data_IF_291866324122
#
_entry.id   IF_291866324122
#
_cell.length_a   1.000
_cell.length_b   1.000
_cell.length_c   1.000
_cell.angle_alpha   90.00
_cell.angle_beta   90.00
_cell.angle_gamma   90.00
#
_symmetry.space_group_name_H-M   'P 1'
#
loop_
_entity.id
_entity.type
_entity.pdbx_description
1 polymer ?
#
# COMPACT_ATOMS: atom_id res chain seq x y z
N UNK A 1 5.34 -7.04 28.00
CA UNK A 1 4.00 -7.05 27.01
C UNK A 1 3.36 -5.64 26.55
N UNK A 2 3.71 -4.26 27.32
CA UNK A 2 3.49 -2.85 26.77
C UNK A 2 4.35 -2.23 25.36
N UNK A 3 5.78 -2.60 25.17
CA UNK A 3 6.53 -2.22 24.20
C UNK A 3 6.24 -3.32 23.32
N UNK A 4 5.66 -4.17 23.29
CA UNK A 4 5.50 -5.11 21.91
C UNK A 4 4.00 -4.61 21.28
N UNK A 5 3.18 -4.39 22.29
CA UNK A 5 1.90 -3.72 21.72
C UNK A 5 2.38 -2.02 21.32
N UNK A 6 3.29 -1.74 21.43
CA UNK A 6 3.63 -0.64 21.43
C UNK A 6 4.65 -0.08 19.37
N UNK A 7 4.93 -1.31 19.50
CA UNK A 7 5.48 -1.84 18.22
C UNK A 7 4.94 -2.02 17.45
N UNK A 8 3.83 -3.00 17.83
CA UNK A 8 2.94 -3.47 16.61
C UNK A 8 1.99 -2.48 16.34
N UNK A 9 1.94 -1.44 17.22
CA UNK A 9 1.32 -0.14 16.68
C UNK A 9 1.85 0.71 15.88
N UNK A 10 3.37 1.12 15.89
CA UNK A 10 4.02 1.88 14.91
C UNK A 10 4.13 1.00 13.78
N UNK A 11 4.20 -0.53 13.85
CA UNK A 11 4.01 -0.80 12.21
C UNK A 11 2.94 -1.21 11.37
N UNK A 12 1.79 -0.71 12.21
CA UNK A 12 0.49 -0.16 10.98
C UNK A 12 0.29 -1.44 10.46
N UNK A 13 -0.51 -2.80 11.64
CA UNK A 13 -0.68 -3.79 11.24
C UNK A 13 -2.11 -3.99 10.22
N UNK A 14 -2.30 -3.32 9.95
CA UNK A 14 -3.69 -2.80 9.04
C UNK A 14 -3.36 -2.52 7.40
N UNK A 15 -2.06 -1.69 7.51
CA UNK A 15 -1.52 -1.82 5.81
C UNK A 15 -0.75 -3.00 5.56
N UNK A 16 -0.07 -3.70 6.24
CA UNK A 16 0.46 -5.09 5.69
C UNK A 16 -0.17 -5.76 4.65
N UNK A 17 -1.84 -6.05 5.09
CA UNK A 17 -2.77 -6.36 4.21
C UNK A 17 -2.71 -5.73 2.98
N UNK A 18 -2.53 -4.20 2.84
CA UNK A 18 -2.04 -3.86 0.99
C UNK A 18 -1.42 -4.31 0.69
N UNK A 19 0.01 -4.44 1.38
CA UNK A 19 1.27 -4.94 0.82
C UNK A 19 1.41 -6.76 0.21
N UNK A 20 0.58 -7.28 0.81
CA UNK A 20 0.62 -8.60 1.32
C UNK A 20 -0.66 -9.12 -0.07
N UNK A 21 -1.59 -7.81 -0.41
CA UNK A 21 -3.09 -8.32 -1.32
C UNK A 21 -2.31 -8.66 -2.76
N UNK A 22 -1.73 -7.81 -3.31
CA UNK A 22 -0.80 -7.58 -4.65
C UNK A 22 -0.09 -9.22 -4.89
N UNK A 23 0.73 -9.60 -4.42
CA UNK A 23 1.26 -10.91 -3.73
C UNK A 23 0.66 -11.97 -3.84
N UNK A 24 -0.87 -11.72 -3.31
CA UNK A 24 -1.40 -13.24 -2.86
C UNK A 24 -2.25 -12.94 -4.18
N UNK A 25 -2.84 -11.70 -4.71
CA UNK A 25 -3.38 -11.89 -6.24
C UNK A 25 -2.70 -11.82 -7.39
N UNK A 26 -1.93 -11.91 -7.40
CA UNK A 26 -0.51 -12.42 -8.28
C UNK A 26 -0.83 -14.28 -8.43
N UNK A 27 -0.54 -14.64 -7.02
CA UNK A 27 -0.56 -16.20 -7.06
C UNK A 27 -1.72 -16.75 -7.39
N UNK A 28 -3.10 -15.96 -6.80
CA UNK A 28 -3.80 -16.63 -7.38
C UNK A 28 -4.39 -16.81 -8.77
N UNK A 29 -3.94 -15.75 -9.76
CA UNK A 29 -3.98 -15.14 -11.29
C UNK A 29 -3.16 -16.30 -11.41
N UNK A 30 -1.96 -16.87 -11.18
CA UNK A 30 -0.97 -17.34 -12.19
C UNK A 30 -1.50 -18.73 -12.17
N UNK A 31 -2.56 -19.58 -11.61
CA UNK A 31 -2.83 -21.03 -11.80
C UNK A 31 -2.46 -22.30 -12.06
N UNK A 32 -0.96 -21.98 -11.58
CA UNK A 32 -0.24 -23.22 -11.64
C UNK A 32 0.40 -23.63 -9.80
N UNK A 33 1.48 -24.61 -10.12
CA UNK A 33 1.50 -25.33 -9.40
C UNK A 33 2.74 -23.65 -8.42
N UNK A 34 2.81 -24.07 -7.18
CA UNK A 34 3.50 -22.50 -6.51
C UNK A 34 4.87 -22.81 -5.90
N UNK A 35 6.11 -22.67 -5.95
CA UNK A 35 7.03 -23.06 -4.97
C UNK A 35 6.26 -21.89 -3.92
N UNK A 36 6.31 -22.75 -2.49
CA UNK A 36 5.76 -22.37 -1.47
C UNK A 36 6.61 -21.27 -0.67
N UNK A 37 8.03 -21.81 -0.54
CA UNK A 37 9.27 -20.75 0.04
C UNK A 37 9.41 -19.86 -0.78
N UNK A 38 9.66 -19.51 -2.57
CA UNK A 38 9.43 -18.30 -2.65
C UNK A 38 8.68 -17.43 -2.61
N UNK A 39 6.95 -17.95 -2.66
CA UNK A 39 6.00 -17.21 -2.47
C UNK A 39 5.92 -16.49 -0.71
N UNK A 40 6.29 -17.28 0.03
CA UNK A 40 6.43 -16.93 1.46
C UNK A 40 7.40 -15.90 1.68
N UNK A 41 8.55 -16.12 1.07
CA UNK A 41 9.61 -14.77 1.43
C UNK A 41 9.38 -13.95 0.44
N UNK A 42 8.47 -14.12 -0.69
CA UNK A 42 8.19 -12.47 -1.07
C UNK A 42 6.92 -12.27 -0.60
N UNK A 43 6.21 -12.50 -0.03
CA UNK A 43 4.99 -11.96 1.35
C UNK A 43 6.03 -11.38 1.89
N UNK A 44 6.74 -12.00 2.69
CA UNK A 44 7.20 -12.14 3.86
C UNK A 44 8.11 -10.33 3.49
N UNK A 45 8.93 -10.33 2.47
CA UNK A 45 9.75 -9.26 1.84
C UNK A 45 9.04 -7.97 1.47
N UNK A 46 7.70 -8.19 0.88
CA UNK A 46 6.87 -7.38 0.55
C UNK A 46 6.71 -6.15 1.93
N UNK A 47 5.86 -7.28 3.11
CA UNK A 47 5.40 -6.59 4.28
C UNK A 47 6.57 -5.87 5.08
N UNK A 48 7.75 -6.45 4.88
CA UNK A 48 9.07 -5.74 5.79
C UNK A 48 9.30 -4.18 4.65
N UNK A 49 9.32 -4.16 3.50
CA UNK A 49 9.25 -2.82 3.09
C UNK A 49 8.03 -2.17 3.52
N UNK A 50 7.06 -2.65 3.67
CA UNK A 50 5.78 -1.74 3.65
C UNK A 50 6.47 -1.21 5.47
N UNK A 51 6.91 -2.11 6.70
CA UNK A 51 7.27 -1.43 7.59
C UNK A 51 8.17 -0.41 7.34
N UNK A 52 8.82 -0.65 6.88
CA UNK A 52 10.08 -0.06 6.71
C UNK A 52 9.68 1.62 6.04
N UNK A 53 8.96 1.72 4.88
CA UNK A 53 7.99 2.95 4.20
C UNK A 53 6.98 3.24 5.58
N UNK A 54 6.48 2.40 6.61
CA UNK A 54 5.24 3.56 8.13
C UNK A 54 6.70 3.78 8.56
N UNK A 55 7.82 3.36 9.00
CA UNK A 55 8.20 3.78 9.91
C UNK A 55 9.08 5.34 9.38
N UNK A 56 9.96 5.17 7.90
CA UNK A 56 10.40 6.04 7.57
C UNK A 56 9.54 7.47 7.20
N UNK A 57 8.97 7.14 7.38
CA UNK A 57 7.50 8.47 7.04
C UNK A 57 7.03 8.94 8.11
N UNK A 58 6.73 7.80 9.40
CA UNK A 58 6.93 8.37 10.84
C UNK A 58 8.12 9.32 11.31
N UNK A 59 9.01 8.90 10.63
CA UNK A 59 10.66 9.58 11.28
C UNK A 59 10.56 11.45 10.66
N UNK A 60 10.54 11.13 9.41
CA UNK A 60 10.35 12.07 8.55
C UNK A 60 9.60 13.12 8.29
N UNK A 61 8.13 13.03 9.12
CA UNK A 61 7.65 13.83 9.25
C UNK A 61 7.56 14.21 10.78
N UNK A 62 8.01 13.60 11.76
CA UNK A 62 8.50 14.41 12.42
C UNK A 62 9.82 14.95 12.77
N UNK A 63 10.50 14.84 11.92
CA UNK A 63 11.84 15.50 11.66
C UNK A 63 11.49 17.04 10.80
N UNK A 64 10.54 17.32 10.49
CA UNK A 64 9.84 18.08 9.31
C UNK A 64 9.23 18.95 10.48
N UNK A 65 8.47 18.48 11.26
CA UNK A 65 7.19 19.33 12.42
C UNK A 65 6.14 19.04 12.05
N UNK A 66 6.02 18.18 10.48
CA UNK A 66 4.88 18.30 10.13
C UNK A 66 3.61 17.46 11.24
N UNK A 67 4.03 16.29 11.84
CA UNK A 67 3.80 15.43 13.15
C UNK A 67 3.47 16.20 14.44
N UNK A 68 1.73 16.85 14.58
CA UNK A 68 2.00 17.59 15.51
C UNK A 68 0.93 16.52 16.81
N UNK A 69 1.34 16.86 18.18
CA UNK A 69 0.08 15.95 19.39
C UNK A 69 -1.05 16.75 19.00
N UNK A 70 -2.20 15.97 18.99
CA UNK A 70 -3.23 15.81 18.40
C UNK A 70 -3.90 15.97 17.37
N UNK A 71 -3.24 15.63 16.23
CA UNK A 71 -3.72 15.76 15.00
C UNK A 71 -5.02 14.55 14.78
N UNK A 72 -5.53 14.58 13.96
CA UNK A 72 -6.78 13.50 13.58
C UNK A 72 -6.52 11.96 12.66
N UNK A 73 -5.22 12.14 12.52
CA UNK A 73 -4.75 10.93 11.87
C UNK A 73 -4.41 10.20 13.38
N UNK A 74 -3.58 8.76 12.76
CA UNK A 74 -3.26 7.46 13.66
C UNK A 74 -1.90 8.30 14.91
N UNK A 75 -1.92 7.91 15.81
CA UNK A 75 -1.14 8.29 17.27
C UNK A 75 0.01 7.98 16.56
N UNK A 76 0.89 8.90 16.44
CA UNK A 76 2.15 9.27 15.91
C UNK A 76 3.49 8.78 17.79
N UNK A 77 3.55 7.58 17.56
CA UNK A 77 4.83 7.82 18.92
C UNK A 77 6.35 8.34 19.09
N UNK A 78 6.76 8.61 18.15
CA UNK A 78 7.37 9.71 17.83
C UNK A 78 7.79 11.27 18.32
N UNK A 79 6.08 11.58 18.04
CA UNK A 79 5.85 13.08 18.55
C UNK A 79 4.83 13.19 19.76
N UNK A 80 4.94 11.90 20.08
CA UNK A 80 4.09 11.80 21.53
C UNK A 80 5.55 11.39 22.35
N UNK A 81 6.73 11.85 21.90
CA UNK A 81 7.79 11.43 23.01
C UNK A 81 7.58 10.10 23.59
N UNK A 82 6.88 9.01 22.86
CA UNK A 82 6.88 7.44 23.65
C UNK A 82 7.61 6.47 23.19
N UNK A 83 8.19 7.25 21.60
CA UNK A 83 9.55 6.52 21.22
C UNK A 83 10.57 7.67 20.89
N UNK A 84 11.94 7.40 20.60
CA UNK A 84 13.33 8.56 20.71
C UNK A 84 13.68 8.08 19.36
N UNK A 85 13.51 9.39 18.91
CA UNK A 85 14.51 9.24 17.41
C UNK A 85 15.48 8.07 16.96
N UNK A 86 16.60 7.83 17.81
CA UNK A 86 17.15 7.32 18.02
C UNK A 86 16.87 5.47 17.86
N UNK A 87 15.61 4.78 18.65
CA UNK A 87 14.69 3.98 18.50
C UNK A 87 14.33 3.91 17.15
N UNK A 88 13.85 5.14 16.87
CA UNK A 88 13.08 4.93 15.29
C UNK A 88 13.89 4.85 14.51
N UNK A 89 15.06 5.56 14.37
CA UNK A 89 16.61 5.55 13.14
C UNK A 89 16.11 3.85 13.45
N UNK A 90 16.64 3.05 14.52
CA UNK A 90 17.00 2.02 14.73
C UNK A 90 16.01 0.84 14.17
N UNK A 91 14.71 1.58 14.23
CA UNK A 91 13.61 0.39 14.01
C UNK A 91 13.58 0.23 12.12
N UNK A 92 13.96 1.29 11.43
CA UNK A 92 13.91 2.11 10.29
C UNK A 92 15.56 1.10 9.65
N UNK A 93 16.39 0.80 10.31
CA UNK A 93 17.17 0.11 9.78
C UNK A 93 16.83 -1.76 9.72
N UNK A 94 16.92 -1.81 11.04
CA UNK A 94 16.67 -3.11 11.14
C UNK A 94 15.08 -3.66 10.83
N UNK A 95 14.37 -2.67 10.03
CA UNK A 95 13.14 -3.15 9.16
C UNK A 95 13.74 -3.43 7.67
N UNK A 96 14.72 -2.37 6.99
CA UNK A 96 15.59 -2.44 5.97
C UNK A 96 16.08 -3.82 5.68
N UNK A 97 17.08 -3.65 6.89
CA UNK A 97 18.11 -5.24 6.72
C UNK A 97 17.08 -6.44 6.81
N UNK A 98 16.09 -6.49 7.06
CA UNK A 98 15.25 -7.85 7.10
C UNK A 98 14.91 -7.92 5.86
N UNK A 99 13.93 -7.00 4.57
CA UNK A 99 13.79 -6.49 3.69
C UNK A 99 14.87 -7.05 2.50
N UNK A 100 16.21 -6.18 2.92
CA UNK A 100 17.31 -6.30 2.00
C UNK A 100 17.73 -8.03 1.97
N UNK A 101 17.62 -8.59 3.17
CA UNK A 101 17.61 -9.96 3.68
C UNK A 101 16.67 -11.03 2.74
N UNK A 102 16.02 -10.73 2.93
CA UNK A 102 14.77 -11.35 2.27
C UNK A 102 15.20 -11.26 0.57
N UNK A 103 15.17 -10.00 0.34
CA UNK A 103 15.56 -9.59 -1.25
C UNK A 103 16.77 -10.00 -1.69
N UNK A 104 17.47 -10.74 -0.94
CA UNK A 104 18.88 -10.76 -1.41
C UNK A 104 18.33 -12.44 -2.48
N UNK A 105 17.91 -13.23 -0.77
CA UNK A 105 17.05 -14.41 -1.63
C UNK A 105 16.45 -14.53 -2.67
N UNK A 106 15.03 -13.30 -2.75
CA UNK A 106 14.27 -13.41 -4.52
C UNK A 106 15.71 -12.82 -5.57
N UNK A 107 16.32 -12.16 -5.00
CA UNK A 107 17.35 -11.82 -6.36
C UNK A 107 18.09 -13.11 -7.06
N UNK A 108 18.52 -13.89 -5.76
CA UNK A 108 19.24 -15.26 -6.05
C UNK A 108 18.04 -16.39 -7.32
N UNK A 109 17.07 -16.18 -6.86
CA UNK A 109 15.84 -16.54 -7.76
C UNK A 109 15.84 -16.16 -8.92
N UNK A 110 15.20 -14.94 -8.82
CA UNK A 110 14.82 -14.06 -9.53
C UNK A 110 15.85 -13.41 -10.86
N UNK A 111 17.01 -13.17 -10.59
CA UNK A 111 18.21 -12.47 -11.35
C UNK A 111 17.89 -10.95 -11.15
N UNK A 112 18.84 -10.13 -12.07
CA UNK A 112 18.40 -9.10 -12.16
C UNK A 112 16.98 -8.10 -12.40
N UNK A 113 16.51 -8.78 -12.82
CA UNK A 113 14.98 -7.92 -13.15
C UNK A 113 14.27 -7.98 -12.08
N UNK A 114 14.35 -8.85 -10.35
CA UNK A 114 14.70 -8.73 -9.38
C UNK A 114 14.87 -7.85 -8.38
N UNK A 115 16.30 -8.02 -8.62
CA UNK A 115 17.50 -7.22 -8.16
C UNK A 115 16.66 -5.69 -8.53
N UNK A 116 16.24 -5.00 -9.85
CA UNK A 116 15.72 -4.06 -9.97
C UNK A 116 14.65 -3.61 -9.49
N UNK A 117 13.54 -4.35 -9.55
CA UNK A 117 12.75 -4.07 -9.08
C UNK A 117 12.71 -3.95 -7.15
N UNK A 118 13.17 -4.57 -6.62
CA UNK A 118 13.47 -4.76 -5.25
C UNK A 118 14.01 -3.49 -4.98
N UNK A 119 15.20 -2.54 -6.04
CA UNK A 119 16.22 -1.42 -5.40
C UNK A 119 14.72 -0.30 -5.75
N UNK A 120 14.43 -0.33 -6.85
CA UNK A 120 13.71 0.59 -6.95
C UNK A 120 12.42 0.71 -5.36
N UNK A 121 11.96 -0.65 -5.49
CA UNK A 121 10.98 -0.80 -4.14
C UNK A 121 11.29 0.02 -2.99
N UNK A 122 12.72 -0.27 -2.62
CA UNK A 122 13.46 0.35 -1.23
C UNK A 122 13.81 1.86 -1.37
N UNK A 123 14.10 2.28 -2.37
CA UNK A 123 13.99 3.39 -2.97
C UNK A 123 12.64 4.67 -2.95
N UNK A 124 11.60 4.12 -3.56
CA UNK A 124 10.52 4.54 -3.80
C UNK A 124 9.77 4.92 -1.65
N UNK A 125 10.20 3.44 -1.18
CA UNK A 125 9.73 3.50 0.01
C UNK A 125 10.28 4.47 0.90
N UNK A 126 11.28 5.08 0.46
CA UNK A 126 12.41 5.83 1.42
C UNK A 126 12.10 7.39 0.70
N UNK A 127 11.78 7.40 -0.82
CA UNK A 127 11.89 9.11 -1.03
C UNK A 127 10.19 9.09 -0.71
N UNK A 128 9.72 8.36 -0.25
CA UNK A 128 7.67 8.83 -0.37
C UNK A 128 8.13 9.94 0.77
N UNK A 129 8.85 9.54 1.81
CA UNK A 129 9.02 10.82 2.40
C UNK A 129 9.91 11.64 3.10
N UNK A 130 11.43 10.83 2.64
CA UNK A 130 12.61 11.14 3.25
C UNK A 130 13.52 12.46 2.90
N UNK A 131 13.11 13.00 1.91
CA UNK A 131 13.41 14.06 0.99
C UNK A 131 12.33 15.08 0.91
N UNK A 132 13.23 16.60 1.03
CA UNK A 132 12.64 17.54 0.09
C UNK A 132 11.83 17.86 -0.86
N UNK A 133 12.52 16.79 -2.09
CA UNK A 133 12.11 16.29 -3.32
C UNK A 133 10.99 14.89 -3.42
N UNK A 134 10.08 14.57 -1.98
CA UNK A 134 9.19 12.86 -1.36
C UNK A 134 8.46 13.73 -2.24
N UNK A 135 8.07 12.13 -2.87
CA UNK A 135 6.53 12.17 -3.57
C UNK A 135 5.41 12.69 -3.00
N UNK A 136 5.16 12.14 -1.89
CA UNK A 136 4.23 13.55 -1.33
C UNK A 136 4.40 14.80 -2.02
N UNK A 137 5.53 15.62 -1.72
CA UNK A 137 5.52 16.41 -1.44
C UNK A 137 5.34 17.08 -3.41
N UNK A 138 6.06 16.35 -4.33
CA UNK A 138 5.93 16.18 -5.87
C UNK A 138 4.32 16.20 -6.16
N UNK A 139 3.61 15.19 -5.58
CA UNK A 139 1.87 14.91 -5.78
C UNK A 139 2.29 13.92 -6.90
N UNK A 140 3.10 13.11 -7.03
CA UNK A 140 3.07 11.86 -7.84
C UNK A 140 3.02 10.52 -6.48
N UNK A 141 2.31 10.46 -5.79
CA UNK A 141 2.65 9.65 -5.04
C UNK A 141 1.25 8.48 -5.10
N UNK A 142 0.63 8.88 -5.52
CA UNK A 142 -0.81 8.17 -6.04
C UNK A 142 -0.55 7.21 -7.07
N UNK A 143 0.75 7.44 -7.96
CA UNK A 143 0.84 6.43 -9.39
C UNK A 143 1.82 5.62 -8.45
N UNK A 144 2.63 6.06 -7.91
CA UNK A 144 3.85 5.24 -7.12
C UNK A 144 2.89 4.20 -6.20
N UNK A 145 2.11 4.62 -5.54
CA UNK A 145 1.22 4.02 -4.65
C UNK A 145 0.92 2.81 -5.42
N UNK A 146 -0.44 3.39 -7.22
CA UNK A 146 -0.62 2.62 -7.63
C UNK A 146 0.29 1.19 -7.51
N UNK A 147 1.61 2.23 -8.70
CA UNK A 147 2.17 0.66 -9.01
C UNK A 147 3.04 -0.54 -8.21
N UNK A 148 3.62 0.19 -7.66
CA UNK A 148 4.40 -0.75 -6.32
C UNK A 148 3.15 -1.89 -4.96
N UNK A 149 2.48 -0.93 -4.73
CA UNK A 149 1.26 -1.89 -4.46
C UNK A 149 0.24 -2.67 -5.05
N UNK A 150 0.76 -2.53 -6.58
CA UNK A 150 -0.20 -3.35 -7.57
C UNK A 150 0.61 -4.13 -8.74
N UNK A 151 0.62 -3.89 -9.75
CA UNK A 151 1.66 -4.58 -10.48
C UNK A 151 2.50 -4.99 -11.01
N UNK A 152 3.30 -4.47 -10.05
CA UNK A 152 4.60 -4.41 -9.85
C UNK A 152 5.06 -6.05 -9.04
N UNK A 153 4.33 -5.21 -7.72
CA UNK A 153 4.00 -6.72 -7.03
C UNK A 153 4.04 -7.78 -7.25
N UNK A 154 2.30 -7.82 -7.73
CA UNK A 154 1.93 -8.97 -8.31
C UNK A 154 2.69 -9.56 -9.65
N UNK A 155 3.15 -8.77 -10.55
CA UNK A 155 3.58 -9.37 -11.80
C UNK A 155 5.14 -9.97 -11.42
N UNK A 156 6.20 -9.18 -10.37
CA UNK A 156 7.24 -9.54 -10.17
C UNK A 156 7.18 -10.99 -8.96
N UNK A 157 5.80 -11.38 -8.61
CA UNK A 157 5.54 -12.25 -7.88
C UNK A 157 5.56 -13.39 -8.60
N UNK A 158 4.20 -13.45 -9.88
CA UNK A 158 4.72 -14.71 -10.68
C UNK A 158 5.74 -15.31 -11.40
N UNK A 159 6.62 -13.44 -11.72
CA UNK A 159 7.94 -13.57 -12.26
C UNK A 159 9.13 -14.59 -11.37
N UNK A 160 8.74 -14.77 -10.47
CA UNK A 160 9.69 -15.19 -9.06
C UNK A 160 8.87 -16.79 -9.24
N UNK A 161 7.98 -17.54 -9.71
CA UNK A 161 7.20 -18.66 -9.99
C UNK A 161 8.20 -18.89 -11.21
N UNK A 162 7.75 -18.47 -12.32
CA UNK A 162 8.04 -18.62 -13.85
C UNK A 162 9.02 -18.26 -14.46
N UNK A 163 9.51 -16.93 -14.04
CA UNK A 163 10.38 -16.26 -14.77
C UNK A 163 9.80 -15.73 -16.23
N UNK A 164 8.51 -16.26 -16.53
CA UNK A 164 7.45 -15.67 -17.22
C UNK A 164 6.91 -14.23 -16.82
N UNK A 165 6.01 -13.56 -17.53
CA UNK A 165 5.48 -12.19 -17.93
C UNK A 165 3.80 -12.80 -17.28
N UNK A 166 2.54 -12.44 -16.74
CA UNK A 166 1.47 -13.17 -16.67
C UNK A 166 0.46 -11.56 -16.72
N UNK A 167 -0.11 -11.17 -17.87
CA UNK A 167 -0.96 -10.27 -17.91
C UNK A 167 -2.29 -10.40 -17.46
N UNK A 168 -2.46 -11.60 -16.55
CA UNK A 168 -3.81 -12.00 -15.50
C UNK A 168 -3.40 -11.65 -14.15
N UNK A 169 -1.81 -11.78 -13.83
CA UNK A 169 -1.23 -11.15 -12.71
C UNK A 169 -1.21 -9.77 -12.60
N UNK A 170 -0.51 -9.60 -13.59
CA UNK A 170 -0.73 -7.90 -13.77
C UNK A 170 -2.39 -7.13 -13.77
N UNK A 171 -2.96 -7.64 -13.92
CA UNK A 171 -4.14 -7.08 -14.06
C UNK A 171 -5.27 -6.96 -12.60
N UNK A 172 -4.74 -8.56 -12.07
CA UNK A 172 -5.06 -8.59 -10.72
C UNK A 172 -4.67 -7.79 -9.86
N UNK A 173 -3.05 -7.33 -10.05
CA UNK A 173 -2.23 -6.44 -9.27
C UNK A 173 -3.00 -4.87 -9.69
N UNK A 174 -3.11 -4.61 -10.32
CA UNK A 174 -4.03 -3.49 -10.92
C UNK A 174 -5.28 -2.47 -10.34
N UNK A 175 -5.60 -4.03 -9.83
CA UNK A 175 -6.92 -4.14 -8.87
C UNK A 175 -6.84 -4.02 -7.63
N UNK A 176 -5.82 -4.29 -7.10
CA UNK A 176 -5.48 -4.35 -5.75
C UNK A 176 -4.72 -3.01 -5.80
N UNK A 177 -3.93 -2.36 -6.53
CA UNK A 177 -3.17 -1.26 -6.72
C UNK A 177 -3.79 0.18 -6.26
N UNK A 178 -5.61 0.16 -7.09
CA UNK A 178 -6.50 0.99 -7.32
C UNK A 178 -7.08 1.03 -5.90
N UNK A 179 -7.29 -0.08 -4.96
CA UNK A 179 -7.57 -0.21 -3.78
C UNK A 179 -6.59 0.88 -2.57
N UNK A 180 -5.55 0.19 -3.09
CA UNK A 180 -4.28 1.05 -2.36
C UNK A 180 -4.03 2.79 -2.52
N UNK A 181 -4.76 2.80 -3.37
CA UNK A 181 -4.41 4.59 -3.87
C UNK A 181 -6.14 4.79 -3.52
N UNK A 182 -7.14 4.40 -2.94
CA UNK A 182 -8.16 4.33 -2.41
C UNK A 182 -7.98 4.76 -0.88
N UNK A 183 -7.20 4.33 -0.34
CA UNK A 183 -6.52 4.32 1.65
C UNK A 183 -6.04 5.21 1.30
N UNK A 184 -4.67 5.32 0.17
CA UNK A 184 -4.15 6.95 0.56
C UNK A 184 -5.16 7.92 0.34
N UNK A 185 -6.06 8.02 -1.04
CA UNK A 185 -6.48 8.98 -1.14
C UNK A 185 -7.63 9.53 0.58
N UNK A 186 -7.85 8.82 1.05
CA UNK A 186 -8.78 8.31 2.07
C UNK A 186 -8.14 9.52 3.39
N UNK A 187 -6.48 8.98 3.55
CA UNK A 187 -5.46 10.29 4.26
C UNK A 187 -5.17 11.56 3.37
N UNK A 188 -5.54 11.56 2.49
CA UNK A 188 -5.30 12.88 2.46
C UNK A 188 -6.16 13.94 1.69
N UNK A 189 -7.40 13.37 1.85
CA UNK A 189 -8.86 14.05 1.73
C UNK A 189 -8.74 14.67 2.93
N UNK A 190 -8.41 13.77 4.13
CA UNK A 190 -8.56 13.63 5.62
C UNK A 190 -7.86 15.16 5.80
N UNK A 191 -6.54 15.05 5.58
CA UNK A 191 -5.25 15.82 6.15
C UNK A 191 -4.95 17.26 5.19
N UNK A 192 -6.05 17.49 4.18
CA UNK A 192 -5.91 18.68 2.99
C UNK A 192 -5.34 19.78 3.37
N UNK A 193 -5.76 20.65 4.68
CA UNK A 193 -5.43 21.48 5.16
C UNK A 193 -3.59 21.28 6.24
N UNK A 194 -3.63 20.37 6.78
CA UNK A 194 -2.42 19.71 7.60
C UNK A 194 -0.91 19.85 6.50
N UNK A 195 -1.26 18.96 5.14
CA UNK A 195 -0.58 19.36 3.99
C UNK A 195 -0.68 20.50 3.60
N UNK A 196 -1.31 21.20 3.44
CA UNK A 196 -1.03 22.01 2.57
C UNK A 196 -0.71 23.36 3.25
N UNK A 197 -0.34 23.13 4.67
CA UNK A 197 0.40 24.13 5.49
C UNK A 197 1.98 24.19 5.60
N UNK A 198 2.37 22.47 5.28
CA UNK A 198 3.41 22.21 5.33
C UNK A 198 3.94 21.90 3.85
N UNK A 199 3.19 22.45 2.43
CA UNK A 199 3.64 22.14 1.72
C UNK A 199 3.68 21.29 0.35
N UNK A 200 2.94 20.37 0.94
CA UNK A 200 2.59 18.72 0.14
C UNK A 200 1.58 19.24 -0.51
N UNK A 201 2.12 18.67 -1.76
CA UNK A 201 1.32 18.71 -3.26
C UNK A 201 0.18 17.06 -3.39
N UNK A 202 -0.45 17.11 -2.42
CA UNK A 202 -1.14 15.33 -2.96
C UNK A 202 -2.57 15.94 -3.69
N UNK A 203 -2.95 14.57 -4.26
CA UNK A 203 -3.72 15.20 -5.51
C UNK A 203 -4.39 16.30 -4.49
N UNK A 204 -5.06 16.21 -3.89
CA UNK A 204 -7.07 16.58 -2.82
C UNK A 204 -6.37 18.43 -2.38
N UNK A 205 -5.47 18.48 -2.08
CA UNK A 205 -4.66 19.36 -1.80
C UNK A 205 -4.59 20.73 -3.23
N UNK A 206 -4.31 20.13 -4.39
CA UNK A 206 -4.04 20.47 -5.72
C UNK A 206 -5.55 20.82 -6.63
N UNK A 207 -6.39 19.74 -6.38
CA UNK A 207 -7.44 19.61 -7.22
C UNK A 207 -8.98 19.64 -6.28
N UNK A 208 -8.76 19.93 -4.70
CA UNK A 208 -9.43 20.08 -4.17
C UNK A 208 -10.36 18.95 -3.59
N UNK A 209 -10.79 18.61 -2.45
CA UNK A 209 -11.78 17.22 -2.14
C UNK A 209 -12.60 16.74 -2.66
N UNK A 210 -13.78 17.76 -3.69
CA UNK A 210 -14.53 17.21 -4.55
C UNK A 210 -13.93 16.36 -5.91
N UNK A 211 -12.45 16.94 -6.66
CA UNK A 211 -11.70 16.16 -7.55
C UNK A 211 -11.29 15.23 -6.90
N UNK A 212 -10.85 14.89 -5.85
CA UNK A 212 -10.55 13.73 -4.82
C UNK A 212 -11.73 12.63 -5.30
N UNK A 213 -12.62 13.30 -4.52
CA UNK A 213 -13.70 12.23 -4.33
C UNK A 213 -14.33 11.62 -6.01
N UNK A 214 -14.01 12.18 -6.88
CA UNK A 214 -14.67 11.58 -8.19
C UNK A 214 -13.50 10.80 -8.66
N UNK A 215 -12.41 11.04 -8.06
CA UNK A 215 -11.18 10.96 -8.38
C UNK A 215 -11.34 9.02 -8.10
N UNK A 216 -11.16 8.84 -6.50
CA UNK A 216 -11.80 7.43 -5.83
C UNK A 216 -13.11 6.62 -6.78
N UNK A 217 -14.09 7.36 -7.44
CA UNK A 217 -15.05 6.52 -7.95
C UNK A 217 -14.71 5.87 -8.73
N UNK A 218 -13.93 6.75 -9.90
CA UNK A 218 -13.16 6.25 -10.98
C UNK A 218 -11.83 5.16 -10.88
N UNK A 219 -11.39 5.26 -10.14
CA UNK A 219 -10.39 4.00 -9.11
C UNK A 219 -11.39 3.11 -9.53
N UNK A 220 -12.12 3.11 -8.15
CA UNK A 220 -12.98 2.32 -8.20
C UNK A 220 -13.54 1.33 -8.93
N UNK A 221 -14.09 1.68 -10.07
CA UNK A 221 -14.63 1.65 -11.11
C UNK A 221 -13.49 1.15 -12.21
N UNK A 222 -12.66 1.49 -12.15
CA UNK A 222 -11.39 0.74 -12.53
C UNK A 222 -10.94 -0.51 -12.39
N UNK A 223 -10.84 -0.72 -10.89
CA UNK A 223 -10.38 -1.91 -9.91
C UNK A 223 -11.28 -3.13 -10.10
N UNK A 224 -12.72 -3.03 -10.27
CA UNK A 224 -13.47 -4.22 -10.70
C UNK A 224 -13.58 -4.30 -11.92
N UNK A 225 -12.80 -3.49 -12.85
CA UNK A 225 -12.88 -3.77 -14.23
C UNK A 225 -11.23 -4.62 -14.65
N UNK A 226 -10.13 -4.15 -14.00
CA UNK A 226 -9.12 -4.85 -13.67
C UNK A 226 -9.35 -6.46 -13.44
N UNK A 227 -10.10 -6.47 -12.10
CA UNK A 227 -10.43 -7.89 -11.52
C UNK A 227 -10.92 -8.63 -12.77
N UNK A 228 -11.85 -8.27 -13.00
CA UNK A 228 -12.82 -8.80 -14.46
C UNK A 228 -12.11 -9.09 -15.46
N UNK A 229 -10.75 -8.25 -15.91
CA UNK A 229 -9.63 -8.73 -16.36
C UNK A 229 -8.74 -9.83 -16.79
N UNK A 230 -8.40 -9.50 -15.09
CA UNK A 230 -7.18 -10.43 -14.73
C UNK A 230 -7.83 -11.81 -14.02
N UNK A 231 -9.22 -12.10 -14.10
CA UNK A 231 -9.67 -13.38 -13.82
C UNK A 231 -9.97 -13.94 -14.96
N UNK A 232 -10.67 -13.53 -15.65
CA UNK A 232 -11.46 -13.37 -17.14
C UNK A 232 -13.03 -13.88 -17.00
N UNK A 233 -13.66 -13.34 -15.17
CA UNK A 233 -14.99 -14.11 -15.23
C UNK A 233 -15.95 -12.69 -14.74
N UNK A 234 -17.06 -12.47 -15.21
CA UNK A 234 -17.90 -11.17 -15.34
C UNK A 234 -18.44 -11.31 -13.53
N UNK A 235 -18.62 -12.64 -12.81
CA UNK A 235 -19.54 -12.74 -11.53
C UNK A 235 -18.67 -11.03 -10.43
N UNK A 236 -16.90 -11.18 -11.22
CA UNK A 236 -16.30 -10.06 -9.98
C UNK A 236 -17.05 -8.96 -10.21
N UNK A 237 -18.09 -8.38 -11.16
CA UNK A 237 -18.78 -7.58 -11.22
C UNK A 237 -20.00 -7.13 -9.90
N UNK A 238 -20.02 -8.51 -9.19
CA UNK A 238 -20.33 -7.93 -7.75
C UNK A 238 -19.66 -7.31 -6.58
N UNK A 239 -18.40 -7.07 -6.45
CA UNK A 239 -17.26 -6.16 -6.17
C UNK A 239 -18.00 -4.45 -6.61
N UNK A 240 -18.60 -4.03 -7.56
CA UNK A 240 -19.10 -2.77 -7.34
C UNK A 240 -20.13 -2.37 -6.40
N UNK A 241 -20.81 -3.64 -5.57
CA UNK A 241 -21.78 -3.41 -4.37
C UNK A 241 -21.34 -2.74 -3.00
N UNK A 242 -20.12 -3.16 -3.24
CA UNK A 242 -18.98 -2.89 -1.52
C UNK A 242 -18.47 -1.61 -2.04
N UNK A 243 -18.17 -1.33 -3.27
CA UNK A 243 -17.19 -0.23 -3.65
C UNK A 243 -18.02 0.94 -3.84
N UNK A 244 -19.63 1.21 -4.22
CA UNK A 244 -20.57 1.80 -3.97
C UNK A 244 -20.73 2.48 -2.67
N UNK A 245 -20.95 1.13 -1.67
CA UNK A 245 -21.41 1.13 -0.54
C UNK A 245 -19.89 2.23 0.14
N UNK A 246 -19.00 2.09 0.12
CA UNK A 246 -17.94 2.66 0.58
C UNK A 246 -17.62 3.93 0.01
N UNK A 247 -17.94 4.26 -1.15
CA UNK A 247 -17.46 5.72 -1.59
C UNK A 247 -19.08 6.25 -1.39
N UNK A 248 -20.28 6.24 -0.90
CA UNK A 248 -21.00 6.59 -0.60
C UNK A 248 -20.59 7.22 1.17
N UNK A 249 -20.25 5.98 1.76
CA UNK A 249 -19.80 6.00 3.06
C UNK A 249 -18.10 7.62 3.43
N UNK A 250 -17.52 7.28 1.99
CA UNK A 250 -16.42 8.54 1.79
C UNK A 250 -17.44 9.77 1.50
N UNK A 251 -18.01 10.07 0.62
CA UNK A 251 -18.43 11.28 0.61
C UNK A 251 -19.45 11.90 1.84
N UNK A 252 -19.85 11.00 2.72
CA UNK A 252 -20.13 11.77 3.60
C UNK A 252 -19.20 11.80 5.05
N UNK A 253 -17.77 11.67 5.00
CA UNK A 253 -17.08 11.59 5.83
C UNK A 253 -16.55 12.82 5.77
N UNK A 254 -15.96 13.25 7.66
CA UNK A 254 -15.80 14.15 7.71
C UNK A 254 -14.48 14.26 8.56
N UNK A 255 -13.82 14.86 9.20
CA UNK A 255 -12.54 14.28 10.37
C UNK A 255 -11.85 13.04 10.32
N UNK A 256 -12.35 12.71 11.71
CA UNK A 256 -11.29 11.52 11.86
C UNK A 256 -12.75 10.28 11.63
N UNK A 257 -13.67 10.48 11.05
CA UNK A 257 -14.56 9.43 9.98
C UNK A 257 -14.11 9.25 8.71
N UNK A 258 -12.50 10.09 8.18
CA UNK A 258 -12.21 9.08 7.18
C UNK A 258 -10.58 8.29 8.20
N UNK A 259 -10.61 8.05 8.73
CA UNK A 259 -10.40 6.76 9.55
C UNK A 259 -10.89 5.43 9.69
N UNK A 260 -12.15 5.51 9.84
CA UNK A 260 -13.22 4.58 9.54
C UNK A 260 -12.56 4.51 7.65
N UNK A 261 -12.95 5.41 6.84
CA UNK A 261 -13.09 5.43 5.59
C UNK A 261 -11.82 4.23 5.34
N UNK A 262 -10.47 4.67 5.62
CA UNK A 262 -9.40 4.44 5.14
C UNK A 262 -9.69 2.84 5.92
N UNK A 263 -10.02 2.18 6.81
CA UNK A 263 -9.65 0.54 7.68
C UNK A 263 -10.68 0.37 6.31
N UNK A 264 -11.90 0.54 6.40
CA UNK A 264 -13.03 -0.08 5.46
C UNK A 264 -12.31 -0.59 4.00
N UNK A 265 -11.69 0.49 3.64
CA UNK A 265 -11.35 -0.04 2.37
C UNK A 265 -9.79 -1.10 2.50
N UNK A 266 -9.20 -1.14 3.50
CA UNK A 266 -8.31 -2.37 3.83
C UNK A 266 -8.99 -3.51 3.89
N UNK A 267 -10.32 -3.46 4.34
CA UNK A 267 -11.04 -4.98 4.78
C UNK A 267 -11.55 -5.03 2.98
N UNK A 268 -12.18 -4.13 2.26
CA UNK A 268 -12.20 -3.80 0.80
C UNK A 268 -11.43 -5.08 -0.04
N UNK A 269 -10.00 -4.37 0.04
CA UNK A 269 -8.59 -4.75 -0.27
C UNK A 269 -8.95 -7.05 0.16
N UNK A 270 -9.15 -6.72 1.48
CA UNK A 270 -9.46 -8.79 1.81
C UNK A 270 -10.20 -9.02 0.62
N UNK A 271 -11.78 -8.11 0.74
CA UNK A 271 -12.87 -8.82 0.51
C UNK A 271 -12.23 -9.02 -1.49
N UNK A 272 -11.59 -8.01 -1.95
CA UNK A 272 -11.39 -8.41 -3.78
C UNK A 272 -10.25 -9.97 -3.71
N UNK A 273 -9.42 -10.21 -2.42
CA UNK A 273 -8.59 -11.56 -2.68
C UNK A 273 -9.16 -12.67 -2.17
N UNK A 274 -10.20 -12.50 -1.23
CA UNK A 274 -11.49 -13.72 -0.89
C UNK A 274 -11.74 -13.77 -2.12
N UNK A 275 -12.20 -13.11 -2.97
CA UNK A 275 -12.99 -13.21 -4.40
C UNK A 275 -12.14 -13.72 -5.40
N UNK A 276 -10.93 -12.97 -5.51
CA UNK A 276 -10.20 -13.48 -6.40
C UNK A 276 -9.81 -15.32 -6.19
N UNK A 277 -9.69 -15.47 -5.02
CA UNK A 277 -9.20 -17.13 -4.05
C UNK A 277 -10.32 -17.93 -4.53
N UNK A 278 -12.00 -17.44 -5.00
CA UNK A 278 -12.94 -18.02 -5.51
C UNK A 278 -13.23 -17.60 -6.82
N UNK A 279 -12.79 -17.23 -7.36
CA UNK A 279 -12.50 -17.07 -8.86
C UNK A 279 -11.66 -18.28 -9.37
N UNK A 280 -10.12 -18.38 -8.22
CA UNK A 280 -9.44 -19.54 -8.96
C UNK A 280 -9.91 -20.76 -9.15
N UNK A 281 -11.17 -20.93 -7.99
CA UNK A 281 -11.56 -22.59 -7.90
C UNK A 281 -12.70 -22.29 -9.16
N UNK A 282 -13.09 -21.31 -9.64
CA UNK A 282 -14.56 -21.10 -10.80
C UNK A 282 -13.95 -21.32 -12.27
#
# INVERSE_FOLDING_TARGET
MQKIKLWFGVCRPYSLFISASPVIAGLLAFRKIIDIPTAVVTLLCAMSLQVFSNLVNDYYDFVRGCDKAGRSGPQRPLAEGIVNEKQMRTACIVALSVALLLGAYLVWVGGWVILLVGVLSALFAWLYTATRFSLAYLGVADIICFLFYGPVASAGTVFLQCHEFSLAAFYAGCACGCIAVCVLASNNIRDIEDDRAVGKRTFPVRFGKTAAQVGVALILLASVAFAVLGFGTLWLLFLLVPDIFLYVKLLKAEGKAYNICLFRFVLLDVLYVVAFGVAFWL
#
